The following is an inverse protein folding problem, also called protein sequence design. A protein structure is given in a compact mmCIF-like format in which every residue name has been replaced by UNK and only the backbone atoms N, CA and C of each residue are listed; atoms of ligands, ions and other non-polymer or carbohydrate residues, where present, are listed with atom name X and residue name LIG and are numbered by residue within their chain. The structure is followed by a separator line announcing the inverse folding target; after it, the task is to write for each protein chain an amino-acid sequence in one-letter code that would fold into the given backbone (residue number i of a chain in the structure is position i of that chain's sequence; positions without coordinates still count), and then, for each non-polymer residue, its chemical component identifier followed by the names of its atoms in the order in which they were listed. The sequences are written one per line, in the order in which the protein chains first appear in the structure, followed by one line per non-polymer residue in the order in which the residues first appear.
data_IF_634550038786
#
_entry.id   IF_634550038786
#
_cell.length_a   1.000
_cell.length_b   1.000
_cell.length_c   1.000
_cell.angle_alpha   90.00
_cell.angle_beta   90.00
_cell.angle_gamma   90.00
#
_symmetry.space_group_name_H-M   'P 1'
#
loop_
_entity.id
_entity.type
_entity.pdbx_description
1 polymer ?
#
# COMPACT_ATOMS: atom_id res chain seq x y z
N UNK A 1 9.53 17.70 -12.48
CA UNK A 1 10.13 16.74 -11.63
C UNK A 1 11.45 16.56 -10.95
N UNK A 2 12.78 16.57 -11.68
CA UNK A 2 13.77 17.36 -11.46
C UNK A 2 14.14 18.08 -10.25
N UNK A 3 13.88 19.64 -11.51
CA UNK A 3 13.66 20.73 -10.63
C UNK A 3 13.12 20.65 -9.29
N UNK A 4 11.92 20.27 -9.36
CA UNK A 4 11.13 19.69 -7.33
C UNK A 4 12.00 18.91 -6.63
N UNK A 5 12.57 17.89 -7.74
CA UNK A 5 13.02 17.01 -6.50
C UNK A 5 14.69 17.60 -5.98
N UNK A 6 15.09 18.56 -6.57
CA UNK A 6 16.21 19.49 -6.36
C UNK A 6 16.26 20.58 -5.42
N UNK A 7 15.23 21.06 -5.48
CA UNK A 7 14.46 22.18 -4.72
C UNK A 7 14.55 21.40 -3.01
N UNK A 8 13.66 20.29 -3.00
CA UNK A 8 13.48 19.46 -1.32
C UNK A 8 14.12 19.08 -1.27
N UNK A 9 15.36 18.41 -2.07
CA UNK A 9 17.04 17.75 -1.30
C UNK A 9 16.89 16.87 -0.54
N UNK A 10 15.72 15.79 -0.57
CA UNK A 10 15.57 14.59 -0.01
C UNK A 10 16.82 13.69 0.27
N UNK A 11 17.21 13.86 -1.03
CA UNK A 11 18.49 12.64 -1.08
C UNK A 11 19.58 13.23 -0.14
N UNK A 12 19.72 14.92 -0.08
CA UNK A 12 21.04 15.44 0.32
C UNK A 12 20.60 15.66 2.46
N UNK A 13 19.27 15.38 2.53
CA UNK A 13 18.81 15.96 4.09
C UNK A 13 18.52 14.28 4.52
N UNK A 14 18.11 13.31 4.00
CA UNK A 14 17.91 12.29 4.40
C UNK A 14 18.56 10.96 3.95
N UNK A 15 20.30 11.26 4.42
CA UNK A 15 20.97 10.28 3.56
C UNK A 15 20.93 8.61 3.82
N UNK A 16 20.13 8.20 4.78
CA UNK A 16 19.39 7.24 5.19
C UNK A 16 18.35 6.68 4.10
N UNK A 17 17.44 7.88 3.43
CA UNK A 17 16.06 7.19 2.61
C UNK A 17 16.93 6.86 1.45
N UNK A 18 16.77 6.19 0.53
CA UNK A 18 16.66 6.05 -0.98
C UNK A 18 16.21 6.87 -1.78
N UNK A 19 17.15 7.81 -2.77
CA UNK A 19 16.57 8.23 -3.63
C UNK A 19 16.29 7.73 -4.75
N UNK A 20 14.79 7.29 -4.98
CA UNK A 20 14.37 6.49 -5.70
C UNK A 20 13.32 7.26 -7.11
N UNK A 21 13.86 8.61 -7.39
CA UNK A 21 13.16 9.55 -8.42
C UNK A 21 13.08 8.89 -9.76
N UNK A 22 13.86 8.03 -10.44
CA UNK A 22 13.66 8.06 -11.71
C UNK A 22 12.18 6.01 -11.49
N UNK A 23 12.70 5.77 -10.47
CA UNK A 23 11.69 4.08 -10.29
C UNK A 23 10.49 4.64 -9.99
N UNK A 24 9.99 5.99 -8.79
CA UNK A 24 8.43 6.49 -8.96
C UNK A 24 8.29 6.96 -9.67
N UNK A 25 8.92 7.34 -10.79
CA UNK A 25 8.21 7.53 -12.02
C UNK A 25 8.00 6.62 -13.06
N UNK A 26 8.81 5.79 -12.71
CA UNK A 26 8.55 4.71 -13.64
C UNK A 26 7.24 3.79 -13.37
N UNK A 27 7.29 3.50 -12.08
CA UNK A 27 5.50 3.37 -11.19
C UNK A 27 4.50 4.37 -12.08
N UNK A 28 4.66 5.59 -11.86
CA UNK A 28 3.89 6.32 -12.73
C UNK A 28 3.31 6.48 -14.14
N UNK A 29 4.16 5.81 -14.78
CA UNK A 29 3.71 5.47 -16.24
C UNK A 29 3.35 4.33 -16.10
N UNK A 30 3.80 3.45 -15.34
CA UNK A 30 3.11 1.89 -15.44
C UNK A 30 1.31 2.42 -15.08
N UNK A 31 1.28 3.29 -14.26
CA UNK A 31 -0.53 3.54 -14.01
C UNK A 31 -0.87 4.69 -14.93
N UNK A 32 -0.32 5.18 -15.62
CA UNK A 32 -0.53 5.88 -16.63
C UNK A 32 0.11 6.07 -17.97
N UNK A 33 0.06 5.25 -18.73
CA UNK A 33 1.21 5.03 -20.31
C UNK A 33 0.86 6.26 -21.09
N UNK A 34 -0.66 6.74 -21.11
CA UNK A 34 -0.86 7.60 -22.32
C UNK A 34 -0.43 8.81 -22.23
N UNK A 35 0.28 9.22 -23.32
CA UNK A 35 1.14 10.71 -23.47
C UNK A 35 0.20 11.43 -22.94
N UNK A 36 -1.07 11.62 -22.96
CA UNK A 36 -1.84 12.68 -22.23
C UNK A 36 -1.82 13.11 -20.59
N UNK A 37 -1.55 12.18 -20.17
CA UNK A 37 -1.64 11.76 -18.32
C UNK A 37 -0.36 12.32 -17.83
N UNK A 38 0.45 13.31 -18.82
CA UNK A 38 1.53 13.90 -18.02
C UNK A 38 1.46 14.56 -16.78
N UNK A 39 0.27 15.06 -16.50
CA UNK A 39 0.51 16.02 -15.56
C UNK A 39 -0.01 14.92 -14.02
N UNK A 40 -1.24 13.96 -14.37
CA UNK A 40 -0.82 12.74 -13.05
C UNK A 40 0.64 12.00 -13.23
N UNK A 41 1.15 11.46 -13.96
CA UNK A 41 2.61 10.72 -13.61
C UNK A 41 3.34 12.05 -12.50
N UNK A 42 3.31 12.79 -13.26
CA UNK A 42 4.33 14.07 -12.33
C UNK A 42 3.59 14.45 -10.41
N UNK A 43 2.65 14.17 -10.59
CA UNK A 43 1.64 14.12 -9.17
C UNK A 43 1.99 13.26 -8.75
N UNK A 44 1.72 11.70 -9.37
CA UNK A 44 1.81 10.75 -8.21
C UNK A 44 3.44 10.00 -8.42
N UNK A 45 4.43 10.37 -9.06
CA UNK A 45 5.71 10.45 -8.90
C UNK A 45 5.98 10.88 -7.77
N UNK A 46 5.72 12.36 -7.38
CA UNK A 46 5.46 13.05 -6.09
C UNK A 46 5.32 12.44 -4.59
N UNK A 47 4.38 11.72 -4.77
CA UNK A 47 3.63 10.76 -4.05
C UNK A 47 4.32 10.15 -3.55
N UNK A 48 4.58 8.57 -4.79
CA UNK A 48 5.76 7.74 -4.78
C UNK A 48 6.82 8.03 -3.70
N UNK A 49 7.73 8.89 -4.15
CA UNK A 49 8.41 9.67 -3.60
C UNK A 49 8.87 9.84 -1.86
N UNK A 50 7.46 10.71 -1.66
CA UNK A 50 7.12 10.65 -0.24
C UNK A 50 6.80 9.45 0.05
N UNK A 51 6.05 8.69 0.23
CA UNK A 51 5.60 7.33 0.24
C UNK A 51 6.99 6.17 0.49
N UNK A 52 7.83 6.56 -0.55
CA UNK A 52 9.36 5.32 -0.24
C UNK A 52 10.14 6.17 0.72
N UNK A 53 9.57 7.47 0.90
CA UNK A 53 10.50 8.14 2.05
C UNK A 53 10.42 7.85 3.45
N UNK A 54 8.88 7.71 3.59
CA UNK A 54 8.08 7.93 4.58
C UNK A 54 8.29 6.03 5.52
N UNK A 55 8.20 5.29 4.23
CA UNK A 55 8.38 3.88 4.47
C UNK A 55 9.70 3.61 5.08
N UNK A 56 10.89 4.19 4.31
CA UNK A 56 12.10 4.08 4.76
C UNK A 56 12.41 4.68 6.01
N UNK A 57 11.29 5.52 6.57
CA UNK A 57 11.47 6.33 8.25
C UNK A 57 11.21 5.24 9.11
N UNK A 58 9.93 4.85 8.85
CA UNK A 58 9.48 3.23 9.88
C UNK A 58 10.31 2.03 9.48
N UNK A 59 10.65 1.84 8.74
CA UNK A 59 11.61 0.92 8.44
C UNK A 59 13.20 0.86 8.95
N UNK A 60 13.31 1.86 8.88
CA UNK A 60 14.79 2.30 9.32
C UNK A 60 15.31 1.64 10.80
N UNK A 61 16.40 1.00 10.85
CA UNK A 61 16.69 0.21 11.69
C UNK A 61 16.88 1.41 12.86
N UNK A 62 16.64 1.76 13.75
CA UNK A 62 16.81 3.14 14.63
C UNK A 62 16.74 2.13 15.91
N UNK A 63 17.35 2.90 16.97
CA UNK A 63 18.42 2.46 17.93
C UNK A 63 17.22 2.76 19.38
N UNK A 64 16.24 1.72 19.58
CA UNK A 64 15.17 1.11 20.64
C UNK A 64 13.74 2.19 21.31
N UNK A 65 13.75 2.46 22.71
CA UNK A 65 12.86 3.23 23.08
C UNK A 65 12.70 4.43 22.28
N UNK A 66 13.67 5.08 22.38
CA UNK A 66 13.92 7.01 21.77
C UNK A 66 12.88 7.07 20.82
N UNK A 67 13.31 6.03 19.38
CA UNK A 67 12.80 6.40 18.03
C UNK A 67 11.17 5.52 18.19
N UNK A 68 11.12 4.88 18.76
CA UNK A 68 9.57 4.27 18.63
C UNK A 68 8.44 5.43 19.28
N UNK A 69 8.96 6.44 20.15
CA UNK A 69 8.11 7.74 20.72
C UNK A 69 8.34 8.63 19.71
N UNK A 70 8.85 8.60 18.43
CA UNK A 70 9.71 9.75 17.67
C UNK A 70 8.11 9.19 16.37
N UNK A 71 8.47 8.24 16.08
CA UNK A 71 7.70 7.42 14.81
C UNK A 71 6.03 7.40 15.77
N UNK A 72 5.73 7.06 16.98
CA UNK A 72 4.30 7.53 18.05
C UNK A 72 3.78 8.62 17.52
N UNK A 73 5.38 9.77 17.74
CA UNK A 73 4.63 10.99 17.67
C UNK A 73 3.55 11.54 16.37
N UNK A 74 5.16 10.85 15.43
CA UNK A 74 5.00 11.28 13.71
C UNK A 74 3.35 10.35 13.49
N UNK A 75 3.08 9.61 13.72
CA UNK A 75 2.04 9.16 13.41
C UNK A 75 0.99 9.91 14.26
N UNK A 76 1.01 10.20 15.22
CA UNK A 76 0.07 10.95 16.36
C UNK A 76 -0.67 12.48 15.64
N UNK A 77 0.68 13.01 15.51
CA UNK A 77 0.54 14.13 14.20
C UNK A 77 -0.61 14.44 13.06
N UNK A 78 -0.35 13.09 12.37
CA UNK A 78 -1.20 12.84 11.01
C UNK A 78 -2.77 12.47 11.45
N UNK A 79 -3.12 12.50 12.79
CA UNK A 79 -4.70 12.19 13.58
C UNK A 79 -5.36 13.23 13.90
N UNK A 80 -4.44 14.27 13.68
CA UNK A 80 -5.23 15.49 14.17
C UNK A 80 -6.54 16.52 13.96
N UNK A 81 -6.71 16.12 12.65
CA UNK A 81 -7.61 16.51 12.13
C UNK A 81 -8.87 16.14 12.78
N UNK A 82 -10.08 17.54 13.23
CA UNK A 82 -11.15 17.26 13.48
C UNK A 82 -12.61 17.66 12.48
N UNK A 83 -13.82 16.71 13.05
CA UNK A 83 -14.51 16.48 11.79
C UNK A 83 -16.11 17.04 12.61
N UNK A 84 -16.47 17.18 13.74
CA UNK A 84 -17.28 17.55 14.95
C UNK A 84 -17.94 18.32 14.41
N UNK A 85 -17.44 19.84 13.75
CA UNK A 85 -18.02 20.80 13.97
C UNK A 85 -18.61 21.05 11.78
N UNK A 86 -18.31 19.75 11.34
CA UNK A 86 -18.26 19.79 9.77
C UNK A 86 -19.74 20.42 9.72
N UNK A 87 -20.42 19.47 10.08
CA UNK A 87 -22.53 19.63 9.99
C UNK A 87 -22.87 20.93 10.39
N UNK A 88 -22.09 21.96 11.00
CA UNK A 88 -22.78 23.03 10.74
C UNK A 88 -22.32 24.47 9.86
N UNK A 89 -21.41 23.65 9.00
CA UNK A 89 -21.30 24.65 7.79
C UNK A 89 -22.37 24.13 6.42
N UNK A 90 -22.11 25.11 5.56
CA UNK A 90 -22.46 25.40 4.31
C UNK A 90 -21.75 23.72 3.52
N UNK A 91 -23.20 23.29 2.73
CA UNK A 91 -22.79 21.81 2.21
C UNK A 91 -21.87 22.02 1.23
N UNK A 92 -21.39 22.92 0.45
CA UNK A 92 -20.02 23.03 -0.44
C UNK A 92 -18.72 22.88 0.06
N UNK A 93 -18.49 23.56 1.40
CA UNK A 93 -17.75 23.61 2.59
C UNK A 93 -17.68 22.60 2.64
N UNK A 94 -18.75 21.56 3.64
CA UNK A 94 -18.54 20.53 3.82
C UNK A 94 -17.89 18.95 2.79
N UNK A 95 -18.74 19.24 1.68
CA UNK A 95 -18.06 18.73 0.32
C UNK A 95 -16.56 18.90 0.00
N UNK A 96 -15.86 20.17 -0.01
CA UNK A 96 -14.76 20.32 -0.01
C UNK A 96 -13.63 19.63 0.79
N UNK A 97 -14.00 19.89 2.27
CA UNK A 97 -13.61 19.44 3.65
C UNK A 97 -13.63 17.95 3.64
N UNK A 98 -14.65 17.64 3.16
CA UNK A 98 -14.94 15.30 3.26
C UNK A 98 -13.79 15.05 2.02
N UNK A 99 -14.18 16.09 1.07
CA UNK A 99 -13.03 15.89 0.22
C UNK A 99 -11.32 15.77 0.66
N UNK A 100 -10.87 16.64 0.93
CA UNK A 100 -9.81 17.12 1.46
C UNK A 100 -9.40 16.10 3.38
N UNK A 101 -10.75 15.85 3.83
CA UNK A 101 -10.63 15.20 4.85
C UNK A 101 -9.97 13.39 4.65
N UNK A 102 -11.00 13.20 3.82
CA UNK A 102 -10.66 11.91 3.18
C UNK A 102 -9.46 11.80 2.51
N UNK A 103 -8.73 12.37 1.87
CA UNK A 103 -7.19 12.80 1.06
C UNK A 103 -6.41 12.44 2.35
N UNK A 104 -6.25 13.26 3.63
CA UNK A 104 -5.58 13.24 4.71
C UNK A 104 -5.74 11.62 5.47
N UNK A 105 -7.09 11.10 5.44
CA UNK A 105 -7.17 9.95 5.83
C UNK A 105 -6.44 8.84 5.56
N UNK A 106 -6.60 8.93 3.91
CA UNK A 106 -5.48 7.85 3.49
C UNK A 106 -4.07 8.16 3.77
N UNK A 107 -3.66 9.00 4.00
CA UNK A 107 -2.49 9.17 4.48
C UNK A 107 -2.32 8.57 6.28
N UNK A 108 -3.10 8.76 6.64
CA UNK A 108 -3.33 8.53 8.33
C UNK A 108 -3.18 7.32 8.29
N UNK A 109 -3.98 6.25 7.79
CA UNK A 109 -3.83 5.13 7.66
C UNK A 109 -2.76 4.45 7.17
N UNK A 110 -2.01 4.79 6.07
CA UNK A 110 -0.66 3.97 5.94
C UNK A 110 0.41 4.58 7.07
N UNK A 111 -0.08 5.54 7.54
CA UNK A 111 1.32 5.96 8.47
C UNK A 111 0.72 4.55 10.16
N UNK A 112 -0.24 4.54 9.97
CA UNK A 112 -1.01 3.77 11.15
C UNK A 112 -0.04 1.88 11.08
N UNK A 113 -0.78 1.97 9.38
CA UNK A 113 -0.01 0.60 9.59
C UNK A 113 1.55 0.18 9.36
N UNK A 114 2.54 1.51 8.95
CA UNK A 114 3.69 1.59 8.89
C UNK A 114 3.99 1.14 10.94
N UNK A 115 3.63 2.18 11.46
CA UNK A 115 3.78 2.19 12.87
C UNK A 115 3.63 0.89 13.18
N UNK A 116 2.37 -0.03 12.76
CA UNK A 116 2.08 -1.05 13.38
C UNK A 116 3.18 -2.03 13.31
N UNK A 117 3.31 -2.06 12.13
CA UNK A 117 4.58 -2.82 10.87
C UNK A 117 6.01 -2.78 11.62
N UNK A 118 6.45 -1.62 12.14
CA UNK A 118 7.63 -1.23 13.17
C UNK A 118 7.63 -1.87 14.43
N UNK A 119 6.22 -1.66 15.01
CA UNK A 119 6.27 -2.35 16.66
C UNK A 119 6.71 -3.71 16.32
N UNK A 120 6.17 -4.40 15.12
CA UNK A 120 6.10 -5.85 15.26
C UNK A 120 7.43 -5.77 15.37
N UNK A 121 8.35 -5.14 14.22
CA UNK A 121 9.70 -5.48 13.96
C UNK A 121 10.79 -5.40 15.68
N UNK A 122 10.62 -3.99 15.96
CA UNK A 122 10.90 -4.18 17.44
C UNK A 122 10.63 -4.61 18.76
N UNK A 123 9.53 -5.31 18.85
CA UNK A 123 9.00 -6.39 19.80
C UNK A 123 9.13 -7.42 19.22
N UNK A 124 9.92 -7.86 18.53
CA UNK A 124 10.06 -9.38 17.47
C UNK A 124 8.78 -10.10 17.77
N UNK A 125 7.58 -9.69 17.42
CA UNK A 125 6.41 -10.04 17.57
C UNK A 125 6.23 -10.52 16.50
N UNK A 126 5.37 -11.43 16.02
CA UNK A 126 5.21 -12.97 14.74
C UNK A 126 3.99 -12.14 14.22
N UNK A 127 3.34 -11.85 13.06
CA UNK A 127 1.74 -11.42 12.98
C UNK A 127 1.45 -13.29 12.36
N UNK A 128 0.58 -13.83 12.39
CA UNK A 128 0.09 -14.23 11.86
C UNK A 128 -0.20 -13.65 10.26
N UNK A 129 -0.52 -14.96 9.19
CA UNK A 129 -0.33 -14.04 8.06
C UNK A 129 -1.79 -13.74 7.41
N UNK A 130 -2.77 -13.88 8.36
CA UNK A 130 -4.11 -13.21 7.99
C UNK A 130 -3.65 -11.60 9.12
N UNK A 131 -3.24 -11.85 10.13
CA UNK A 131 -3.05 -10.37 10.62
C UNK A 131 -2.01 -9.11 10.33
N UNK A 132 -0.86 -9.88 8.95
CA UNK A 132 -0.27 -9.69 8.27
C UNK A 132 -0.85 -8.92 7.57
N UNK A 133 -1.15 -9.63 6.60
CA UNK A 133 -2.76 -9.19 5.42
C UNK A 133 -3.70 -7.82 5.58
N UNK A 134 -4.19 -7.95 6.97
CA UNK A 134 -5.02 -7.19 7.83
C UNK A 134 -4.48 -5.56 7.72
N UNK A 135 -2.90 -5.20 7.49
CA UNK A 135 -2.15 -4.15 7.25
C UNK A 135 -1.28 -4.40 6.70
N UNK A 136 -0.69 -5.30 5.74
CA UNK A 136 -0.21 -4.79 4.78
C UNK A 136 -0.66 -4.67 3.67
N UNK A 137 -2.28 -4.47 3.29
CA UNK A 137 -2.77 -3.77 2.09
C UNK A 137 -2.67 -2.41 2.10
N UNK A 138 -2.50 -1.94 3.78
CA UNK A 138 -2.53 -0.62 3.45
C UNK A 138 -0.91 -0.10 3.86
N UNK A 139 -0.02 -0.51 4.29
CA UNK A 139 1.32 -0.16 4.08
C UNK A 139 1.68 -0.36 2.75
N UNK A 140 1.19 -0.68 2.06
CA UNK A 140 2.03 -1.16 0.92
C UNK A 140 1.22 0.27 -0.12
N UNK A 141 0.68 1.05 0.90
CA UNK A 141 0.47 2.41 -0.29
C UNK A 141 -0.37 2.70 -1.68
N UNK A 142 -1.45 1.35 -1.63
CA UNK A 142 -2.01 0.94 -2.84
C UNK A 142 -3.34 1.92 -2.91
N UNK A 143 -4.05 2.14 -1.53
CA UNK A 143 -5.29 3.08 -1.36
C UNK A 143 -4.84 4.62 -1.76
N UNK A 144 -3.45 4.33 -1.08
CA UNK A 144 -3.11 6.47 -1.03
C UNK A 144 -3.03 6.93 -2.41
N UNK A 145 -2.18 5.64 -3.22
CA UNK A 145 -2.13 6.03 -5.00
C UNK A 145 -3.74 5.89 -5.64
N UNK A 146 -4.03 5.33 -5.90
CA UNK A 146 -5.83 4.91 -6.77
C UNK A 146 -6.44 6.20 -5.91
N UNK A 147 -6.39 6.53 -4.82
CA UNK A 147 -7.27 7.89 -4.09
C UNK A 147 -6.63 9.15 -4.96
N UNK A 148 -5.42 9.12 -4.98
CA UNK A 148 -4.89 10.27 -5.79
C UNK A 148 -4.97 10.03 -6.94
N UNK A 149 -4.95 9.21 -7.61
CA UNK A 149 -5.38 8.65 -9.07
C UNK A 149 -6.53 9.36 -9.73
N UNK A 150 -7.23 8.68 -8.40
CA UNK A 150 -8.97 9.16 -8.81
C UNK A 150 -8.90 11.12 -9.67
N UNK A 151 -8.56 11.68 -8.17
CA UNK A 151 -8.08 13.38 -7.98
C UNK A 151 -7.76 13.91 -9.24
N UNK A 152 -6.58 13.20 -9.65
CA UNK A 152 -5.79 13.63 -10.90
C UNK A 152 -6.44 13.06 -12.74
N UNK A 153 -7.10 12.60 -12.32
CA UNK A 153 -8.04 12.17 -13.86
C UNK A 153 -9.38 12.71 -14.20
N UNK A 154 -9.74 13.60 -13.56
CA UNK A 154 -10.71 14.75 -13.47
C UNK A 154 -11.63 14.69 -14.65
N UNK A 155 -12.02 14.04 -15.69
CA UNK A 155 -13.20 14.44 -16.30
C UNK A 155 -13.98 14.04 -15.61
N UNK A 156 -14.79 14.57 -15.50
CA UNK A 156 -16.52 14.76 -14.54
C UNK A 156 -16.93 13.20 -14.12
N UNK A 157 -16.85 13.07 -12.42
CA UNK A 157 -17.80 12.41 -11.90
C UNK A 157 -18.59 13.16 -10.90
N UNK A 158 -19.31 12.68 -10.17
CA UNK A 158 -20.27 13.05 -9.33
C UNK A 158 -19.77 12.56 -7.84
N UNK A 159 -19.97 13.70 -6.42
CA UNK A 159 -19.66 12.88 -5.70
C UNK A 159 -19.79 11.79 -4.87
N UNK A 160 -21.48 10.75 -5.12
CA UNK A 160 -21.69 9.51 -5.15
C UNK A 160 -20.91 8.69 -5.62
N UNK A 161 -20.15 8.91 -6.63
CA UNK A 161 -18.99 8.02 -7.27
C UNK A 161 -17.74 7.86 -6.78
N UNK A 162 -17.12 9.02 -5.51
CA UNK A 162 -16.35 9.19 -5.04
C UNK A 162 -16.35 8.61 -4.09
N UNK A 163 -17.79 8.91 -3.02
CA UNK A 163 -18.61 8.49 -2.25
C UNK A 163 -18.18 6.44 -2.08
N UNK A 164 -18.55 6.02 -3.66
CA UNK A 164 -18.82 4.84 -3.70
C UNK A 164 -17.28 3.85 -3.89
N UNK A 165 -16.64 5.03 -4.31
CA UNK A 165 -15.06 4.62 -4.32
C UNK A 165 -14.56 4.19 -3.06
N UNK A 166 -14.85 5.43 -2.33
CA UNK A 166 -14.14 5.19 -0.48
C UNK A 166 -14.85 4.38 0.14
N UNK A 167 -16.30 3.94 -0.27
CA UNK A 167 -17.02 2.86 0.48
C UNK A 167 -16.68 1.87 -0.13
N UNK A 168 -16.27 1.89 -0.88
CA UNK A 168 -15.71 0.09 -2.11
C UNK A 168 -14.58 -0.10 -1.04
N UNK A 169 -14.42 -0.13 -0.01
CA UNK A 169 -13.06 -0.19 0.11
C UNK A 169 -12.55 -2.11 0.36
N UNK A 170 -13.36 -2.79 -0.25
CA UNK A 170 -13.46 -4.34 -0.83
C UNK A 170 -12.42 -3.97 -1.98
N UNK A 171 -12.70 -3.38 -3.32
CA UNK A 171 -11.93 -3.19 -4.64
C UNK A 171 -10.41 -2.96 -4.42
N UNK A 172 -10.37 -1.68 -3.58
CA UNK A 172 -9.41 -1.11 -2.92
C UNK A 172 -8.21 -1.93 -2.29
N UNK A 173 -8.88 -2.62 -1.26
CA UNK A 173 -8.17 -3.89 -0.57
C UNK A 173 -7.95 -4.31 -1.11
N UNK A 174 -8.77 -5.25 -1.96
CA UNK A 174 -8.20 -6.48 -3.15
C UNK A 174 -7.01 -6.15 -4.30
N UNK A 175 -6.82 -4.56 -4.66
CA UNK A 175 -5.94 -4.24 -5.65
C UNK A 175 -4.51 -3.92 -4.51
N UNK A 176 -4.77 -3.41 -3.52
CA UNK A 176 -4.02 -3.26 -2.31
C UNK A 176 -3.03 -4.44 -1.78
N UNK A 177 -4.05 -5.56 -1.82
CA UNK A 177 -3.33 -6.79 -1.46
C UNK A 177 -2.85 -7.71 -2.59
N UNK A 178 -3.25 -7.55 -3.84
CA UNK A 178 -2.86 -7.55 -4.71
C UNK A 178 -1.20 -7.54 -5.36
N UNK A 179 -1.13 -5.71 -5.08
CA UNK A 179 0.22 -5.24 -4.98
C UNK A 179 1.22 -5.32 -4.07
N UNK A 180 0.52 -5.80 -2.69
CA UNK A 180 1.38 -6.30 -1.47
C UNK A 180 2.04 -7.97 -2.19
N UNK A 181 1.23 -8.62 -2.82
CA UNK A 181 1.34 -10.07 -2.85
C UNK A 181 3.00 -10.38 -3.58
N UNK A 182 2.33 -9.43 -4.54
CA UNK A 182 3.01 -9.35 -5.75
C UNK A 182 4.82 -8.18 -5.48
N UNK A 183 4.59 -7.70 -4.51
CA UNK A 183 5.89 -6.98 -3.94
C UNK A 183 6.76 -8.08 -2.95
N UNK A 184 6.05 -8.41 -2.13
CA UNK A 184 6.58 -9.55 -1.20
C UNK A 184 7.41 -10.60 -1.76
N UNK A 185 6.43 -11.04 -2.78
CA UNK A 185 7.24 -12.04 -3.46
C UNK A 185 8.59 -11.78 -4.03
N UNK A 186 9.04 -10.92 -4.19
CA UNK A 186 10.55 -10.08 -5.43
C UNK A 186 11.68 -9.09 -3.62
N UNK A 187 10.58 -8.71 -3.34
CA UNK A 187 11.38 -8.22 -1.61
C UNK A 187 11.81 -8.79 -0.74
N UNK A 188 10.97 -9.94 0.22
CA UNK A 188 10.84 -10.46 1.14
C UNK A 188 12.56 -10.66 1.64
N UNK A 189 12.93 -11.18 0.62
CA UNK A 189 14.23 -12.12 1.02
C UNK A 189 15.21 -10.98 1.57
N UNK A 190 15.52 -10.21 0.42
CA UNK A 190 16.33 -8.91 0.88
C UNK A 190 15.96 -8.11 2.21
N UNK A 191 14.74 -7.62 2.32
CA UNK A 191 13.97 -7.13 3.16
C UNK A 191 14.18 -7.66 4.84
N UNK A 192 14.23 -8.82 4.80
CA UNK A 192 14.75 -9.72 6.18
C UNK A 192 16.17 -10.15 6.02
N UNK A 193 17.15 -10.02 5.00
CA UNK A 193 18.56 -10.01 5.23
C UNK A 193 18.64 -8.69 5.88
N UNK A 194 18.17 -7.66 5.93
CA UNK A 194 18.71 -5.96 6.29
C UNK A 194 18.09 -5.95 7.86
N UNK A 195 16.91 -6.43 7.92
CA UNK A 195 16.22 -6.28 9.43
C UNK A 195 15.10 -5.84 8.98
N UNK A 196 13.93 -6.61 9.05
CA UNK A 196 12.67 -5.94 8.70
C UNK A 196 11.50 -7.02 9.31
N UNK A 197 10.29 -6.84 9.40
CA UNK A 197 9.18 -7.76 10.01
C UNK A 197 9.14 -8.89 9.33
N UNK A 198 8.32 -10.56 9.73
CA UNK A 198 8.22 -11.11 9.02
C UNK A 198 7.69 -10.74 7.08
N UNK A 199 7.23 -10.90 6.15
CA UNK A 199 6.20 -10.93 4.84
C UNK A 199 5.42 -12.30 4.73
N UNK A 200 4.59 -11.79 3.75
CA UNK A 200 3.45 -12.90 3.54
C UNK A 200 3.95 -14.10 3.32
N UNK A 201 5.42 -14.35 2.62
CA UNK A 201 5.70 -15.67 2.51
C UNK A 201 6.02 -16.36 3.79
N UNK A 202 7.08 -15.60 4.61
CA UNK A 202 7.46 -15.88 6.22
C UNK A 202 6.26 -16.32 7.11
N UNK A 203 5.05 -15.30 6.68
CA UNK A 203 3.87 -14.97 8.19
C UNK A 203 3.57 -16.94 7.78
N UNK A 204 3.56 -17.31 6.57
CA UNK A 204 2.75 -18.93 5.85
C UNK A 204 3.56 -19.59 6.50
N UNK A 205 4.24 -19.57 6.50
CA UNK A 205 5.51 -20.52 6.77
C UNK A 205 5.54 -20.99 8.27
N UNK A 206 5.37 -19.53 8.86
CA UNK A 206 5.31 -19.69 10.40
C UNK A 206 3.90 -20.51 10.63
N UNK A 207 2.93 -20.26 10.48
CA UNK A 207 1.34 -20.49 10.20
C UNK A 207 1.01 -22.53 10.08
N UNK A 208 1.86 -22.75 9.00
CA UNK A 208 1.66 -23.94 8.34
C UNK A 208 2.94 -24.86 8.27
N UNK A 209 3.95 -24.42 9.30
CA UNK A 209 4.78 -25.30 8.98
C UNK A 209 5.78 -26.02 7.91
N UNK A 210 5.36 -25.18 6.68
CA UNK A 210 5.89 -25.47 5.20
C UNK A 210 7.72 -25.08 4.63
N UNK A 211 7.37 -25.60 3.78
CA UNK A 211 8.55 -25.03 2.84
C UNK A 211 8.64 -23.49 2.20
N UNK A 212 9.81 -22.89 2.20
CA UNK A 212 9.49 -21.43 1.51
C UNK A 212 8.81 -21.87 -0.08
N UNK A 213 9.66 -22.72 -0.63
CA UNK A 213 8.62 -22.88 -2.05
C UNK A 213 7.76 -23.35 -2.11
N UNK A 214 6.89 -24.26 -1.04
CA UNK A 214 5.37 -24.09 -0.73
C UNK A 214 4.45 -23.27 -0.51
N UNK A 215 5.41 -21.78 0.18
CA UNK A 215 4.85 -20.94 0.80
C UNK A 215 4.85 -20.39 -1.18
N UNK A 216 5.79 -19.80 -1.44
CA UNK A 216 5.92 -19.26 -2.68
C UNK A 216 4.73 -19.76 -3.36
N UNK A 217 4.57 -20.84 -3.73
CA UNK A 217 3.68 -21.10 -4.67
C UNK A 217 2.51 -21.31 -4.23
N UNK A 218 1.75 -20.68 -3.08
CA UNK A 218 0.58 -20.56 -2.19
C UNK A 218 0.44 -18.99 -2.66
N UNK A 219 1.16 -18.09 -2.54
CA UNK A 219 1.33 -16.52 -2.64
C UNK A 219 0.98 -16.34 -3.81
N UNK A 220 1.62 -16.98 -5.50
CA UNK A 220 1.90 -17.31 -6.39
C UNK A 220 0.34 -17.76 -6.98
N UNK A 221 -0.16 -18.41 -6.49
CA UNK A 221 -1.61 -19.11 -6.95
C UNK A 221 -2.71 -18.22 -6.55
N UNK A 222 -2.44 -16.90 -5.08
CA UNK A 222 -3.28 -16.03 -4.52
C UNK A 222 -3.57 -15.24 -5.70
N UNK A 223 -2.92 -15.13 -6.55
CA UNK A 223 -2.37 -13.66 -7.94
C UNK A 223 -2.74 -14.12 -9.22
N UNK A 224 -2.19 -15.63 -9.61
CA UNK A 224 -2.70 -15.87 -10.92
C UNK A 224 -4.02 -15.96 -11.72
N UNK A 225 -4.90 -15.77 -11.29
CA UNK A 225 -6.42 -15.54 -11.88
C UNK A 225 -6.13 -14.74 -12.87
N UNK A 226 -5.13 -13.75 -13.11
CA UNK A 226 -5.15 -12.98 -13.99
C UNK A 226 -3.80 -12.53 -14.64
N UNK A 227 -2.88 -13.21 -14.30
CA UNK A 227 -1.28 -13.23 -15.01
C UNK A 227 -1.19 -13.94 -15.91
N UNK A 228 -1.93 -15.02 -16.54
CA UNK A 228 -1.62 -15.72 -17.68
C UNK A 228 -3.12 -16.44 -18.66
N UNK A 229 -4.43 -15.64 -18.56
CA UNK A 229 -5.08 -15.42 -19.48
C UNK A 229 -6.70 -15.25 -18.19
N UNK A 230 -7.78 -15.04 -19.43
CA UNK A 230 -8.88 -14.92 -19.15
C UNK A 230 -9.72 -15.69 -18.38
N UNK A 231 -9.46 -16.02 -16.79
CA UNK A 231 -10.30 -16.60 -15.49
C UNK A 231 -11.68 -16.80 -15.58
N UNK A 232 -12.32 -15.76 -17.03
CA UNK A 232 -13.76 -15.50 -16.74
C UNK A 232 -14.12 -16.56 -18.40
N UNK A 233 -13.89 -16.12 -19.10
CA UNK A 233 -14.75 -16.51 -20.45
C UNK A 233 -14.13 -17.76 -20.93
N UNK A 234 -12.58 -17.97 -20.95
CA UNK A 234 -12.30 -18.97 -21.86
C UNK A 234 -11.15 -19.91 -19.97
N UNK A 235 -11.16 -20.08 -19.44
CA UNK A 235 -10.34 -21.11 -18.56
C UNK A 235 -9.89 -22.35 -19.34
N UNK A 236 -8.19 -22.83 -19.34
CA UNK A 236 -7.81 -23.66 -19.73
C UNK A 236 -8.14 -24.66 -18.68
N UNK A 237 -7.72 -26.25 -19.03
CA UNK A 237 -8.27 -27.38 -18.51
C UNK A 237 -7.46 -27.73 -16.54
N UNK A 238 -6.22 -26.58 -17.12
CA UNK A 238 -5.00 -26.31 -15.87
C UNK A 238 -5.77 -25.54 -14.76
N UNK A 239 -6.32 -24.15 -15.39
CA UNK A 239 -7.06 -23.24 -14.48
C UNK A 239 -8.42 -23.37 -13.71
N UNK A 240 -8.71 -24.44 -14.57
CA UNK A 240 -10.12 -25.05 -13.63
C UNK A 240 -9.75 -26.28 -12.55
N UNK A 241 -8.61 -26.67 -12.50
CA UNK A 241 -7.73 -27.50 -11.34
C UNK A 241 -7.62 -26.82 -10.42
N UNK A 242 -6.64 -25.44 -10.66
CA UNK A 242 -6.57 -24.72 -9.68
C UNK A 242 -7.59 -23.83 -8.60
N UNK A 243 -8.73 -23.84 -9.68
CA UNK A 243 -9.99 -23.12 -9.09
C UNK A 243 -10.80 -23.82 -8.33
N UNK A 244 -10.67 -25.18 -8.40
CA UNK A 244 -11.08 -26.49 -7.94
C UNK A 244 -10.26 -26.27 -6.51
N UNK A 245 -9.39 -25.99 -6.43
CA UNK A 245 -8.75 -26.16 -4.95
C UNK A 245 -9.10 -25.00 -3.94
N UNK A 246 -9.36 -24.06 -4.99
CA UNK A 246 -9.96 -22.62 -3.83
C UNK A 246 -11.31 -22.68 -3.60
N UNK A 247 -11.96 -23.00 -4.25
CA UNK A 247 -13.51 -23.29 -4.09
C UNK A 247 -14.27 -24.13 -3.77
N UNK A 248 -14.01 -25.73 -3.85
CA UNK A 248 -14.51 -26.72 -3.61
C UNK A 248 -13.87 -27.56 -2.94
N UNK A 249 -12.53 -27.78 -2.50
CA UNK A 249 -11.52 -28.07 -1.76
C UNK A 249 -10.58 -27.23 -0.68
N UNK A 250 -11.60 -26.14 0.03
CA UNK A 250 -10.99 -25.18 0.47
C UNK A 250 -9.85 -25.58 2.05
N UNK A 251 -9.04 -25.37 1.74
CA UNK A 251 -7.82 -25.60 3.02
C UNK A 251 -8.54 -24.32 4.16
N UNK A 252 -9.07 -25.03 5.30
CA UNK A 252 -9.63 -24.37 6.69
C UNK A 252 -8.31 -23.23 6.84
N UNK A 253 -8.51 -22.36 7.27
CA UNK A 253 -7.92 -21.00 7.34
C UNK A 253 -8.56 -21.44 9.07
#
# INVERSE_FOLDING_TARGET
MYRWWKRIQLDEKLSFAWARLIECFYWSVGYNFGPEFGYARRVLTAINAFITTIDDIYDFEWDGESTLKELELLTKLTKRWDTTELDQLPDYTKICFTDFYNEINEWTYLFDAFLEEGMWYHSGYKPSLAEYLDKAWLSISGHVLLTHLYFVHQNSMNDQDFKSLMTYSKILRLLATILRLADDMETSSYEMERGDNPKSIKCYMNDNGVSEEEAKEHIKISFSVYLYGDGHGAPSSYDKERLLFLFVNPIPL
#
